data_IF_880132069375
#
_entry.id   IF_880132069375
#
_cell.length_a   1.000
_cell.length_b   1.000
_cell.length_c   1.000
_cell.angle_alpha   90.00
_cell.angle_beta   90.00
_cell.angle_gamma   90.00
#
_symmetry.space_group_name_H-M   'P 1'
#
loop_
_entity.id
_entity.type
_entity.pdbx_description
1 polymer ?
#
# COMPACT_ATOMS: atom_id res chain seq x y z
N UNK A 1 18.44 6.67 -2.77
CA UNK A 1 16.65 6.93 -2.39
C UNK A 1 16.39 7.77 -2.99
N UNK A 2 14.87 7.68 -3.59
CA UNK A 2 14.11 8.68 -3.82
C UNK A 2 13.34 9.62 -3.29
N UNK A 3 13.01 8.59 -2.20
CA UNK A 3 11.90 10.03 -0.71
C UNK A 3 11.85 8.96 0.50
N UNK A 4 11.65 10.21 1.55
CA UNK A 4 11.43 9.11 3.17
C UNK A 4 9.75 9.62 2.89
N UNK A 5 8.93 8.79 3.55
CA UNK A 5 8.08 9.46 3.59
C UNK A 5 7.29 9.07 4.89
N UNK A 6 6.35 9.45 5.59
CA UNK A 6 5.72 9.40 6.93
C UNK A 6 4.37 8.78 6.50
N UNK A 7 4.44 7.70 7.02
CA UNK A 7 2.85 7.05 7.57
C UNK A 7 2.62 7.35 9.02
N UNK A 8 1.93 8.46 8.91
CA UNK A 8 1.04 8.70 10.16
C UNK A 8 -0.34 8.12 10.38
N UNK A 9 -0.40 7.65 11.54
CA UNK A 9 -1.15 7.12 11.97
C UNK A 9 -2.44 7.70 12.99
N UNK A 10 -3.53 8.10 12.26
CA UNK A 10 -3.97 8.98 13.06
C UNK A 10 -4.89 8.51 14.30
N UNK A 11 -5.28 7.06 14.27
CA UNK A 11 -6.17 6.01 14.70
C UNK A 11 -4.61 5.30 15.89
N UNK A 12 -3.65 5.29 16.25
CA UNK A 12 -2.50 4.89 16.48
C UNK A 12 -2.96 4.23 18.18
N UNK A 13 -2.88 3.17 18.20
CA UNK A 13 -3.48 2.58 19.52
C UNK A 13 -2.46 3.61 20.55
N UNK A 14 -2.73 3.23 22.17
CA UNK A 14 -1.90 4.23 22.74
C UNK A 14 -0.84 3.55 23.30
N UNK A 15 0.41 3.81 23.63
CA UNK A 15 1.37 3.04 24.17
C UNK A 15 1.35 3.01 25.50
N UNK A 16 1.73 1.81 26.44
CA UNK A 16 1.95 1.75 28.17
C UNK A 16 3.23 2.53 28.22
N UNK A 17 4.63 2.90 27.74
CA UNK A 17 5.63 3.86 27.55
C UNK A 17 4.86 5.37 28.42
N UNK A 18 5.34 5.83 29.70
CA UNK A 18 5.19 7.07 29.87
C UNK A 18 6.15 8.09 30.17
N UNK A 19 7.23 7.86 29.35
CA UNK A 19 8.62 8.45 29.87
C UNK A 19 9.06 9.03 28.12
N UNK A 20 7.89 8.93 27.16
CA UNK A 20 8.28 9.51 25.85
C UNK A 20 6.79 9.44 25.18
N UNK A 21 6.77 10.47 24.25
CA UNK A 21 5.62 10.57 23.42
C UNK A 21 5.89 9.39 22.69
N UNK A 22 3.86 9.10 22.39
CA UNK A 22 3.97 8.15 21.56
C UNK A 22 4.15 7.91 20.23
N UNK A 23 4.56 7.23 19.89
CA UNK A 23 5.04 6.66 18.23
C UNK A 23 3.76 6.52 17.32
N UNK A 24 3.19 7.37 16.70
CA UNK A 24 2.12 7.16 15.98
C UNK A 24 2.82 7.53 14.35
N UNK A 25 3.85 6.95 14.24
CA UNK A 25 3.97 7.30 12.70
C UNK A 25 5.27 6.07 12.28
N UNK A 26 5.16 5.36 11.11
CA UNK A 26 5.87 4.49 10.57
C UNK A 26 6.70 5.25 9.20
N UNK A 27 8.03 4.77 9.15
CA UNK A 27 8.43 5.48 7.83
C UNK A 27 8.75 4.46 6.66
N UNK A 28 8.20 4.85 5.30
CA UNK A 28 8.07 4.33 3.79
C UNK A 28 9.41 4.48 3.22
N UNK A 29 10.05 3.76 2.62
CA UNK A 29 11.28 4.46 2.27
C UNK A 29 10.67 3.49 0.71
N UNK A 30 11.21 4.88 -0.33
CA UNK A 30 11.30 4.87 -1.53
C UNK A 30 12.21 4.69 -2.28
N UNK A 31 12.80 3.79 -3.01
CA UNK A 31 14.33 3.56 -3.33
C UNK A 31 14.25 3.14 -4.88
N UNK A 32 15.25 3.18 -5.91
CA UNK A 32 15.24 3.49 -7.46
C UNK A 32 16.57 2.16 -7.67
N UNK A 33 16.64 1.23 -8.37
CA UNK A 33 17.95 0.95 -9.09
C UNK A 33 18.71 1.85 -9.98
N UNK A 34 17.76 3.46 -10.43
CA UNK A 34 18.39 4.23 -11.52
C UNK A 34 17.88 5.64 -11.19
N UNK A 35 18.88 6.46 -11.38
CA UNK A 35 17.87 7.97 -11.79
C UNK A 35 16.64 7.83 -12.27
N UNK A 36 17.10 7.43 -13.41
CA UNK A 36 15.86 7.05 -14.94
C UNK A 36 14.85 5.98 -14.38
N UNK A 37 13.55 5.71 -13.60
CA UNK A 37 12.76 4.75 -13.52
C UNK A 37 11.64 5.87 -13.95
N UNK A 38 10.50 3.86 -13.67
CA UNK A 38 8.91 4.74 -14.05
C UNK A 38 8.82 5.56 -12.62
N UNK A 39 7.42 6.62 -12.87
CA UNK A 39 7.41 7.42 -12.11
C UNK A 39 5.73 7.71 -12.32
N UNK A 40 4.36 7.42 -12.48
CA UNK A 40 3.41 8.05 -12.54
C UNK A 40 2.80 9.17 -11.10
N UNK A 41 3.24 10.03 -11.07
CA UNK A 41 2.84 11.27 -10.65
C UNK A 41 1.15 11.87 -10.62
N UNK A 42 0.74 11.84 -11.61
CA UNK A 42 -0.75 11.89 -12.28
C UNK A 42 -1.44 10.66 -11.39
N UNK A 43 -1.10 9.57 -11.46
CA UNK A 43 -2.17 8.50 -10.95
C UNK A 43 -2.08 8.92 -9.06
N UNK A 44 -1.04 9.52 -8.79
CA UNK A 44 -1.53 9.75 -7.40
C UNK A 44 -1.68 11.23 -7.02
N UNK A 45 -1.63 11.89 -7.54
CA UNK A 45 -2.16 13.11 -7.44
C UNK A 45 -3.16 13.55 -6.30
N UNK A 46 -3.11 13.84 -4.84
CA UNK A 46 -4.46 14.45 -4.04
C UNK A 46 -5.62 15.48 -4.17
N UNK A 47 -6.47 16.12 -3.79
CA UNK A 47 -7.17 16.98 -3.94
C UNK A 47 -6.23 18.16 -3.11
N UNK A 48 -6.72 19.59 -3.59
CA UNK A 48 -6.44 20.90 -3.34
C UNK A 48 -7.29 21.00 -2.25
N UNK A 49 -6.76 21.90 -1.29
CA UNK A 49 -7.62 21.52 0.58
C UNK A 49 -8.28 23.07 -0.13
N UNK A 50 -9.15 23.32 -0.80
CA UNK A 50 -10.18 24.18 -1.71
C UNK A 50 -10.32 23.07 -2.42
N UNK A 51 -10.40 22.47 -2.42
CA UNK A 51 -10.96 20.75 -3.37
C UNK A 51 -11.52 21.32 -4.85
N UNK A 52 -10.75 22.86 -5.60
CA UNK A 52 -10.69 23.07 -6.81
C UNK A 52 -10.10 22.42 -7.87
N UNK A 53 -8.67 21.47 -7.49
CA UNK A 53 -7.85 20.92 -8.38
C UNK A 53 -7.42 19.78 -7.50
N UNK A 54 -6.36 19.67 -8.16
CA UNK A 54 -5.06 18.27 -7.82
C UNK A 54 -3.63 18.40 -7.97
N UNK A 55 -3.31 18.40 -6.74
CA UNK A 55 -2.09 18.40 -6.58
C UNK A 55 -1.00 17.65 -6.16
N UNK A 56 0.32 17.83 -6.31
CA UNK A 56 1.22 16.59 -6.02
C UNK A 56 0.84 16.04 -4.59
N UNK A 57 1.18 14.73 -4.25
CA UNK A 57 1.24 13.73 -3.43
C UNK A 57 2.42 14.28 -2.65
N UNK A 58 2.58 14.67 -1.22
CA UNK A 58 3.14 15.11 -0.17
C UNK A 58 3.51 13.92 0.68
N UNK A 59 4.84 13.78 1.31
CA UNK A 59 5.57 12.73 1.85
C UNK A 59 5.11 12.53 3.17
N UNK A 60 3.79 13.73 4.01
CA UNK A 60 3.50 12.97 5.20
C UNK A 60 1.67 12.57 4.66
N UNK A 61 1.52 10.98 5.00
CA UNK A 61 0.45 10.20 4.45
C UNK A 61 -0.21 9.67 5.57
N UNK A 62 -1.38 10.77 5.98
CA UNK A 62 -2.44 10.39 6.71
C UNK A 62 -3.47 9.26 6.70
N UNK A 63 -3.24 8.04 7.02
CA UNK A 63 -3.86 7.04 6.62
C UNK A 63 -3.94 5.99 7.93
N UNK A 64 -5.75 5.79 8.12
CA UNK A 64 -5.61 4.77 9.56
C UNK A 64 -4.99 3.58 9.37
N UNK A 65 -4.53 2.86 10.49
CA UNK A 65 -4.54 1.52 10.95
C UNK A 65 -5.59 1.00 10.69
N UNK A 66 -5.86 -0.17 9.99
CA UNK A 66 -7.28 -1.23 9.83
C UNK A 66 -7.01 -2.47 10.07
N UNK A 67 -8.08 -2.79 11.19
CA UNK A 67 -7.87 -4.11 12.35
C UNK A 67 -7.98 -5.06 11.27
N UNK A 68 -7.20 -6.52 11.10
CA UNK A 68 -7.79 -7.78 10.34
C UNK A 68 -7.76 -8.84 11.01
N UNK A 69 -8.91 -9.32 11.58
CA UNK A 69 -9.36 -10.34 11.81
C UNK A 69 -8.85 -11.39 11.69
N UNK A 70 -8.31 -12.03 10.86
CA UNK A 70 -7.83 -13.50 10.55
C UNK A 70 -6.30 -12.99 11.08
N UNK A 71 -5.84 -12.09 11.21
CA UNK A 71 -4.23 -12.16 11.54
C UNK A 71 -4.18 -11.64 12.95
N UNK A 72 -3.20 -12.15 13.71
CA UNK A 72 -3.00 -11.85 15.06
C UNK A 72 -1.34 -10.64 14.83
N UNK A 73 -1.51 -10.12 13.74
CA UNK A 73 -0.38 -9.40 13.59
C UNK A 73 -0.40 -8.21 12.66
N UNK A 74 0.14 -7.11 12.44
CA UNK A 74 -0.21 -5.85 12.12
C UNK A 74 -0.03 -5.52 10.68
N UNK A 75 -1.27 -6.15 9.60
CA UNK A 75 -1.30 -5.75 8.34
C UNK A 75 -1.85 -4.17 8.26
N UNK A 76 -1.02 -3.65 7.06
CA UNK A 76 -1.05 -2.37 6.51
C UNK A 76 -1.94 -2.09 5.93
N UNK A 77 -2.67 -0.80 6.38
CA UNK A 77 -3.95 -0.95 5.13
C UNK A 77 -3.46 -0.79 3.82
N UNK A 78 -4.66 -1.35 2.80
CA UNK A 78 -4.66 -1.50 1.06
C UNK A 78 -4.27 0.54 0.80
N UNK A 79 -4.88 1.19 1.41
CA UNK A 79 -4.71 2.62 1.44
C UNK A 79 -3.17 3.13 1.42
N UNK A 80 -2.27 2.36 2.29
CA UNK A 80 -0.98 2.76 1.91
C UNK A 80 -0.43 2.19 1.02
N UNK A 81 -0.64 0.95 0.82
CA UNK A 81 0.08 0.16 -0.50
C UNK A 81 -0.08 0.63 -2.18
N UNK A 82 -1.52 0.98 -2.11
CA UNK A 82 -2.06 1.45 -3.65
C UNK A 82 -1.21 2.52 -4.17
N UNK A 83 -0.94 4.19 -3.28
CA UNK A 83 0.17 4.35 -4.30
C UNK A 83 1.17 4.07 -4.47
N UNK A 84 1.66 3.53 -4.02
CA UNK A 84 3.13 2.83 -4.09
C UNK A 84 2.77 2.19 -5.40
N UNK A 85 1.91 1.38 -5.44
CA UNK A 85 1.90 0.38 -6.80
C UNK A 85 1.30 1.25 -7.95
N UNK A 86 0.93 2.27 -7.73
CA UNK A 86 0.13 3.21 -8.92
C UNK A 86 1.21 3.67 -9.44
N UNK A 87 2.13 4.79 -8.93
CA UNK A 87 3.10 5.56 -8.95
C UNK A 87 4.29 4.42 -9.64
N UNK A 88 4.47 3.91 -9.24
CA UNK A 88 6.28 2.64 -8.89
C UNK A 88 5.75 2.02 -10.01
N UNK A 89 4.71 1.38 -10.79
CA UNK A 89 4.50 0.37 -11.58
C UNK A 89 3.38 0.74 -12.48
N UNK A 90 3.79 0.43 -13.85
CA UNK A 90 2.85 0.69 -15.46
C UNK A 90 1.79 -0.32 -15.01
N UNK A 91 0.70 -0.36 -15.50
CA UNK A 91 -0.15 -0.78 -15.83
C UNK A 91 0.13 -2.63 -16.06
N UNK A 92 -0.13 -3.83 -15.96
CA UNK A 92 0.41 -4.41 -16.56
C UNK A 92 1.58 -5.18 -16.13
N UNK A 93 2.36 -4.18 -15.17
CA UNK A 93 3.74 -4.57 -14.81
C UNK A 93 3.47 -5.33 -13.70
N UNK A 94 4.55 -6.34 -13.13
CA UNK A 94 4.77 -7.31 -12.09
C UNK A 94 5.34 -6.18 -10.91
N UNK A 95 4.81 -6.91 -9.51
CA UNK A 95 5.02 -6.60 -8.53
C UNK A 95 5.39 -8.07 -7.38
N UNK A 96 6.74 -7.43 -6.81
CA UNK A 96 7.03 -8.61 -6.03
C UNK A 96 7.09 -7.96 -4.60
N UNK A 97 6.49 -9.09 -4.01
CA UNK A 97 6.34 -8.72 -2.16
C UNK A 97 7.11 -10.45 -1.67
N UNK A 98 8.14 -9.82 -1.14
CA UNK A 98 9.55 -10.66 -0.31
C UNK A 98 8.60 -11.25 0.77
N UNK A 99 7.64 -10.40 1.23
CA UNK A 99 6.84 -10.48 2.53
C UNK A 99 5.43 -10.79 2.31
N UNK A 100 5.00 -11.30 2.11
CA UNK A 100 3.69 -11.29 1.38
C UNK A 100 2.93 -11.15 2.76
N UNK A 101 2.80 -11.69 3.63
CA UNK A 101 2.10 -12.20 4.90
C UNK A 101 0.65 -12.27 4.72
N UNK A 102 0.02 -11.79 4.75
CA UNK A 102 -2.01 -12.07 4.52
C UNK A 102 -2.36 -11.73 3.12
N UNK A 103 -1.50 -11.14 2.35
CA UNK A 103 -1.63 -11.00 1.04
C UNK A 103 -2.16 -9.54 0.73
N UNK A 104 -1.85 -8.55 1.04
CA UNK A 104 -2.58 -7.58 0.92
C UNK A 104 -2.10 -6.40 -0.07
N UNK A 105 -0.64 -6.62 -0.27
CA UNK A 105 0.28 -6.22 -1.61
C UNK A 105 -0.33 -7.12 -2.80
N UNK A 106 -0.96 -8.05 -2.80
CA UNK A 106 -1.20 -8.93 -4.07
C UNK A 106 -2.66 -8.41 -4.27
N UNK A 107 -3.65 -8.23 -3.52
CA UNK A 107 -4.94 -8.15 -3.35
C UNK A 107 -4.98 -6.64 -4.65
N UNK A 108 -4.00 -5.86 -3.86
CA UNK A 108 -3.81 -4.22 -5.00
C UNK A 108 -2.89 -4.68 -5.89
N UNK A 109 -2.60 -5.36 -6.13
CA UNK A 109 -1.90 -5.47 -7.36
C UNK A 109 -2.91 -5.79 -8.22
N UNK A 110 -3.70 -6.96 -8.09
CA UNK A 110 -4.71 -7.12 -8.87
C UNK A 110 -6.33 -6.32 -9.20
N UNK A 111 -6.61 -5.33 -7.84
CA UNK A 111 -7.56 -4.46 -8.24
C UNK A 111 -6.79 -3.19 -9.22
N UNK A 112 -5.57 -2.87 -9.19
CA UNK A 112 -4.79 -2.19 -9.76
C UNK A 112 -4.45 -2.63 -11.39
N UNK A 113 -4.88 -3.71 -11.67
CA UNK A 113 -4.33 -4.73 -13.12
C UNK A 113 -3.20 -4.41 -12.73
N UNK A 114 -2.35 -4.75 -12.02
CA UNK A 114 -0.85 -5.56 -11.75
C UNK A 114 -0.78 -6.65 -11.99
N UNK A 115 0.28 -7.92 -12.35
CA UNK A 115 0.51 -8.76 -11.84
C UNK A 115 1.27 -8.87 -10.21
N UNK A 116 1.10 -9.89 -9.59
CA UNK A 116 2.51 -10.01 -8.33
C UNK A 116 2.56 -11.78 -7.89
N UNK A 117 4.11 -11.80 -7.57
CA UNK A 117 4.53 -12.68 -7.01
C UNK A 117 4.81 -12.63 -5.96
N UNK A 118 4.39 -13.34 -4.91
CA UNK A 118 4.56 -13.11 -3.32
C UNK A 118 5.13 -14.06 -2.93
N UNK A 119 5.93 -14.39 -1.73
CA UNK A 119 6.89 -15.04 -0.99
C UNK A 119 6.36 -15.21 0.98
N UNK A 120 6.14 -15.90 1.40
CA UNK A 120 5.69 -15.86 2.75
C UNK A 120 6.05 -17.46 3.33
N UNK A 121 7.15 -17.21 4.49
CA UNK A 121 7.76 -18.51 5.15
C UNK A 121 6.75 -19.21 6.10
N UNK A 122 5.66 -18.25 6.45
CA UNK A 122 4.76 -19.14 7.56
C UNK A 122 3.38 -19.53 6.35
N UNK A 123 3.04 -20.98 6.39
CA UNK A 123 2.21 -21.88 5.79
C UNK A 123 0.74 -21.08 5.94
N UNK A 124 0.70 -20.72 7.40
CA UNK A 124 -0.71 -20.03 7.93
C UNK A 124 -1.14 -18.65 6.68
N UNK A 125 -0.01 -18.21 6.76
CA UNK A 125 -0.29 -16.33 5.94
C UNK A 125 -0.81 -17.54 5.20
N UNK A 126 0.21 -18.06 3.79
CA UNK A 126 0.21 -18.43 2.39
C UNK A 126 -1.28 -18.51 2.69
N UNK A 127 -2.14 -19.69 3.58
CA UNK A 127 -3.09 -19.96 3.07
C UNK A 127 -4.11 -18.38 3.26
N UNK A 128 -4.30 -17.47 4.21
CA UNK A 128 -5.33 -16.62 4.37
C UNK A 128 -4.68 -15.81 3.36
N UNK A 129 -3.51 -15.62 2.37
CA UNK A 129 -3.13 -14.90 1.41
C UNK A 129 -3.86 -15.39 0.33
N UNK A 130 -3.95 -16.83 0.01
CA UNK A 130 -4.67 -17.57 -0.96
C UNK A 130 -6.02 -17.57 -1.00
N UNK A 131 -6.70 -17.18 -0.12
CA UNK A 131 -8.13 -17.11 -0.22
C UNK A 131 -8.60 -15.95 -0.53
N UNK A 132 -7.51 -14.75 -0.23
CA UNK A 132 -8.06 -13.33 0.03
C UNK A 132 -7.91 -13.22 -1.99
N UNK A 133 -6.54 -13.80 -2.71
CA UNK A 133 -6.33 -13.64 -4.10
C UNK A 133 -7.18 -14.39 -4.53
N UNK A 134 -7.54 -15.79 -4.30
CA UNK A 134 -8.61 -16.29 -4.81
C UNK A 134 -10.09 -15.59 -5.26
N UNK A 135 -10.64 -14.88 -4.01
CA UNK A 135 -11.95 -14.21 -4.34
C UNK A 135 -11.45 -12.71 -4.67
N UNK A 136 -10.19 -12.63 -5.17
CA UNK A 136 -9.78 -10.71 -5.90
C UNK A 136 -10.27 -11.02 -7.40
N UNK A 137 -11.39 -10.77 -7.62
CA UNK A 137 -11.40 -11.05 -9.66
C UNK A 137 -10.97 -9.50 -9.54
N UNK A 138 -10.25 -9.60 -11.12
CA UNK A 138 -9.92 -8.24 -11.77
C UNK A 138 -11.34 -8.04 -11.78
N UNK A 139 -11.56 -6.43 -12.08
CA UNK A 139 -12.66 -5.54 -12.34
C UNK A 139 -12.98 -6.01 -13.71
N UNK A 140 -14.51 -6.57 -13.94
CA UNK A 140 -14.93 -6.79 -15.39
C UNK A 140 -14.90 -5.65 -16.07
N UNK A 141 -14.68 -5.03 -17.00
CA UNK A 141 -14.39 -3.85 -17.58
C UNK A 141 -15.57 -3.95 -18.26
N UNK A 142 -16.48 -2.49 -17.45
CA UNK A 142 -17.57 -1.96 -17.64
C UNK A 142 -17.48 -1.13 -18.53
N UNK A 143 -17.87 -0.97 -19.35
CA UNK A 143 -18.20 -0.20 -20.72
C UNK A 143 -17.08 0.39 -21.19
N UNK A 144 -16.82 -0.03 -22.47
CA UNK A 144 -16.86 0.76 -24.47
C UNK A 144 -17.75 0.18 -25.05
N UNK A 145 -19.17 0.75 -25.04
CA UNK A 145 -19.76 0.57 -26.25
C UNK A 145 -19.38 2.19 -26.91
#
# INVERSE_FOLDING_TARGET
LRSDIIWHKPNCQPESVKDRVTVSHEYLFMFSKSENYYFDQDAIKEPTADGKGRKNKRTVWQINTEPFKEAHFAVFPQALVRPCILAGSPKGGLILDPFLGSGTVGLVAIETGRRCVGIEVKADYVNIAKQRLLGASLPLFTECI
#
